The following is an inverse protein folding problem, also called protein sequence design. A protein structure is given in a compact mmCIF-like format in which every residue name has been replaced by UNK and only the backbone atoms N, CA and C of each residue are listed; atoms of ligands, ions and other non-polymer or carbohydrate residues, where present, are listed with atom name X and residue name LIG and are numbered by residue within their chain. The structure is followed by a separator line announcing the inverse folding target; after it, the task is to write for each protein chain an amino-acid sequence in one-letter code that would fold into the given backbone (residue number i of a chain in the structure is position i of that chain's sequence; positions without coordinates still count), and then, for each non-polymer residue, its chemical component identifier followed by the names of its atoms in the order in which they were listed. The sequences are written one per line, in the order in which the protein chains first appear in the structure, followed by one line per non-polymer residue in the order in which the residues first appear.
data_IF_673940276423
#
_entry.id   IF_673940276423
#
_cell.length_a   1.000
_cell.length_b   1.000
_cell.length_c   1.000
_cell.angle_alpha   90.00
_cell.angle_beta   90.00
_cell.angle_gamma   90.00
#
_symmetry.space_group_name_H-M   'P 1'
#
loop_
_entity.id
_entity.type
_entity.pdbx_description
1 polymer ?
#
# COMPACT_ATOMS: atom_id res chain seq x y z
N UNK A 1 12.53 -55.11 18.92
CA UNK A 1 10.26 -54.22 18.60
C UNK A 1 10.85 -53.03 19.69
N UNK A 2 10.59 -52.03 18.81
CA UNK A 2 10.70 -51.06 19.16
C UNK A 2 9.29 -50.95 20.07
N UNK A 3 9.10 -50.16 21.13
CA UNK A 3 7.76 -50.19 21.96
C UNK A 3 6.89 -49.11 21.39
N UNK A 4 5.26 -49.53 20.70
CA UNK A 4 4.84 -48.55 20.28
C UNK A 4 4.31 -47.75 21.05
N UNK A 5 4.74 -47.57 22.21
CA UNK A 5 4.12 -45.95 23.12
C UNK A 5 5.38 -45.17 22.71
N UNK A 6 6.76 -45.43 22.97
CA UNK A 6 7.77 -44.77 22.20
C UNK A 6 7.59 -44.23 21.53
N UNK A 7 7.19 -44.91 20.15
CA UNK A 7 6.54 -44.03 18.57
C UNK A 7 5.64 -42.97 18.73
N UNK A 8 4.94 -43.31 19.38
CA UNK A 8 3.41 -42.56 19.63
C UNK A 8 3.66 -41.48 20.50
N UNK A 9 4.39 -40.88 21.65
CA UNK A 9 5.41 -40.03 22.30
C UNK A 9 5.82 -39.33 21.13
N UNK A 10 6.56 -39.55 20.38
CA UNK A 10 7.70 -39.35 19.48
C UNK A 10 6.77 -38.01 18.43
N UNK A 11 5.69 -39.28 18.09
CA UNK A 11 4.78 -38.31 17.18
C UNK A 11 4.14 -37.18 17.53
N UNK A 12 3.82 -37.23 18.82
CA UNK A 12 2.59 -36.14 19.63
C UNK A 12 3.40 -35.29 19.51
N UNK A 13 5.29 -35.10 20.32
CA UNK A 13 5.83 -34.52 20.44
C UNK A 13 6.65 -33.61 19.14
N UNK A 14 6.37 -34.23 17.86
CA UNK A 14 6.81 -33.81 16.65
C UNK A 14 5.62 -32.87 15.91
N UNK A 15 4.44 -33.07 16.52
CA UNK A 15 3.14 -31.75 16.24
C UNK A 15 3.27 -30.72 16.97
N UNK A 16 4.01 -30.75 17.95
CA UNK A 16 3.87 -29.51 18.32
C UNK A 16 4.77 -28.34 18.33
N UNK A 17 5.04 -28.35 16.99
CA UNK A 17 6.51 -27.13 16.55
C UNK A 17 6.14 -26.51 15.53
N UNK A 18 5.00 -26.81 14.84
CA UNK A 18 4.29 -25.85 13.10
C UNK A 18 3.53 -25.43 13.70
N UNK A 19 2.95 -24.91 14.32
CA UNK A 19 2.17 -23.57 13.91
C UNK A 19 2.67 -22.45 14.81
N UNK A 20 4.01 -21.81 14.73
CA UNK A 20 4.36 -20.30 14.95
C UNK A 20 3.73 -19.30 14.23
N UNK A 21 1.94 -19.13 14.30
CA UNK A 21 1.92 -18.09 13.35
C UNK A 21 2.97 -16.87 13.56
N UNK A 22 3.34 -16.46 12.89
CA UNK A 22 4.49 -15.11 12.37
C UNK A 22 3.06 -14.45 13.04
N UNK A 23 3.17 -13.79 15.03
CA UNK A 23 2.56 -12.65 14.83
C UNK A 23 3.34 -11.36 13.94
N UNK A 24 2.43 -11.32 13.15
CA UNK A 24 2.62 -10.18 12.38
C UNK A 24 2.36 -8.65 12.79
N UNK A 25 3.69 -8.05 13.45
CA UNK A 25 3.67 -7.04 14.08
C UNK A 25 3.80 -6.55 13.03
N UNK A 26 2.26 -5.65 12.94
CA UNK A 26 1.91 -4.66 11.61
C UNK A 26 2.71 -3.64 11.89
N UNK A 27 3.33 -2.92 11.01
CA UNK A 27 4.03 -1.81 11.59
C UNK A 27 3.40 -0.77 11.59
N UNK A 28 3.91 0.24 12.53
CA UNK A 28 3.70 1.47 12.71
C UNK A 28 2.66 2.37 11.71
N UNK A 29 3.59 2.69 10.55
CA UNK A 29 2.91 3.43 9.48
C UNK A 29 1.68 2.56 9.07
N UNK A 30 1.28 1.08 8.77
CA UNK A 30 -0.12 0.86 8.39
C UNK A 30 -0.65 1.44 9.33
N UNK A 31 -1.26 1.26 11.05
CA UNK A 31 -1.66 1.39 12.20
C UNK A 31 -2.20 2.98 11.58
N UNK A 32 -1.37 3.97 11.20
CA UNK A 32 -1.28 4.84 10.85
C UNK A 32 -1.94 5.68 9.96
N UNK A 33 -2.01 4.54 8.68
CA UNK A 33 -2.90 4.27 8.11
C UNK A 33 -4.37 3.98 8.04
N UNK A 34 -4.25 2.81 8.90
CA UNK A 34 -5.57 2.21 9.06
C UNK A 34 -6.59 3.21 10.34
N UNK A 35 -6.07 3.62 10.70
CA UNK A 35 -6.67 5.38 11.73
C UNK A 35 -7.02 6.40 10.74
N UNK A 36 -6.51 7.03 9.60
CA UNK A 36 -6.23 7.47 8.85
C UNK A 36 -7.64 7.20 8.61
N UNK A 37 -7.96 6.27 7.75
CA UNK A 37 -9.08 5.71 6.60
C UNK A 37 -10.42 5.90 7.75
N UNK A 38 -10.25 4.91 8.84
CA UNK A 38 -11.43 4.67 10.30
C UNK A 38 -11.72 6.33 10.25
N UNK A 39 -10.98 7.55 10.61
CA UNK A 39 -11.72 8.21 10.87
C UNK A 39 -12.02 8.88 9.54
N UNK A 40 -11.56 9.17 8.14
CA UNK A 40 -12.44 9.17 6.66
C UNK A 40 -13.86 8.14 6.99
N UNK A 41 -13.91 7.15 7.14
CA UNK A 41 -15.12 6.82 7.56
C UNK A 41 -15.94 7.11 9.08
N UNK A 42 -15.70 7.98 9.40
CA UNK A 42 -16.25 8.38 10.54
C UNK A 42 -15.98 7.90 12.12
N UNK A 43 -15.22 7.52 12.00
CA UNK A 43 -14.86 6.62 13.66
C UNK A 43 -13.91 7.82 14.19
N UNK A 44 -14.30 8.31 14.95
CA UNK A 44 -13.59 9.75 15.77
C UNK A 44 -12.43 8.60 16.88
N UNK A 45 -11.56 8.60 16.19
CA UNK A 45 -10.40 7.91 16.50
C UNK A 45 -9.89 9.01 17.02
N UNK A 46 -9.52 10.12 16.96
CA UNK A 46 -8.40 11.83 16.83
C UNK A 46 -7.13 11.08 15.92
N UNK A 47 -6.21 12.16 16.49
CA UNK A 47 -5.17 11.96 15.41
C UNK A 47 -4.71 10.78 15.15
N UNK A 48 -4.14 10.27 14.12
CA UNK A 48 -3.74 8.70 14.00
C UNK A 48 -1.54 9.11 14.73
N UNK A 49 -2.02 8.36 14.98
CA UNK A 49 -0.65 7.80 15.46
C UNK A 49 0.44 6.78 15.72
N UNK A 50 -0.50 5.97 14.96
CA UNK A 50 0.39 4.59 14.55
C UNK A 50 0.61 3.53 15.05
N UNK A 51 0.01 4.03 17.05
CA UNK A 51 -0.58 2.98 17.41
C UNK A 51 -1.41 1.74 17.96
N UNK A 52 -1.45 0.79 17.84
CA UNK A 52 -2.70 0.16 17.88
C UNK A 52 -3.49 -0.60 19.53
N UNK A 53 -4.33 0.41 19.69
CA UNK A 53 -4.55 0.82 20.89
C UNK A 53 -6.26 0.01 20.82
N UNK A 54 -7.20 0.15 22.09
CA UNK A 54 -7.94 -0.52 22.11
C UNK A 54 -9.14 0.16 21.25
N UNK A 55 -9.05 1.67 21.21
CA UNK A 55 -9.95 2.16 20.11
C UNK A 55 -9.74 2.13 18.68
N UNK A 56 -8.83 1.94 18.30
CA UNK A 56 -9.02 1.47 16.72
C UNK A 56 -8.91 -0.15 16.76
N UNK A 57 -8.56 -1.07 17.66
CA UNK A 57 -9.03 -2.48 17.36
C UNK A 57 -10.51 -2.44 17.80
N UNK A 58 -11.20 -1.64 18.36
CA UNK A 58 -12.72 -1.70 18.27
C UNK A 58 -13.35 -0.96 16.41
N UNK A 59 -12.76 0.15 16.21
CA UNK A 59 -13.31 0.78 15.53
C UNK A 59 -12.55 -0.63 13.79
N UNK A 60 -11.91 -0.96 13.71
CA UNK A 60 -11.43 -2.09 13.28
C UNK A 60 -12.66 -3.48 13.10
N UNK A 61 -13.10 -3.37 13.86
CA UNK A 61 -14.11 -4.85 14.39
C UNK A 61 -15.35 -4.18 13.83
N UNK A 62 -15.98 -3.23 14.18
CA UNK A 62 -16.93 -2.91 13.91
C UNK A 62 -16.60 -2.16 12.30
N UNK A 63 -16.18 -2.21 11.70
CA UNK A 63 -15.89 -1.87 10.41
C UNK A 63 -15.67 -3.11 9.60
N UNK A 64 -15.10 -4.31 10.12
CA UNK A 64 -14.87 -5.90 9.49
C UNK A 64 -16.01 -6.46 9.39
N UNK A 65 -17.25 -6.06 11.01
CA UNK A 65 -18.51 -6.78 10.58
C UNK A 65 -19.43 -6.13 9.39
N UNK A 66 -19.27 -4.61 9.16
CA UNK A 66 -19.65 -3.85 7.77
C UNK A 66 -19.45 -4.24 6.34
N UNK A 67 -18.35 -4.86 6.53
CA UNK A 67 -18.07 -4.95 5.09
C UNK A 67 -17.32 -6.19 4.60
N UNK A 68 -17.28 -7.51 5.82
CA UNK A 68 -17.43 -8.85 5.67
C UNK A 68 -15.91 -8.61 5.37
N UNK A 69 -14.90 -8.24 6.13
CA UNK A 69 -13.55 -9.51 6.70
C UNK A 69 -12.77 -9.48 7.91
N UNK A 70 -12.23 -10.16 8.14
CA UNK A 70 -11.42 -10.44 9.55
C UNK A 70 -10.93 -8.97 10.36
N UNK A 71 -11.32 -8.91 11.35
CA UNK A 71 -10.93 -7.82 12.74
C UNK A 71 -9.50 -8.04 12.71
N UNK A 72 -8.86 -7.85 11.87
CA UNK A 72 -7.49 -7.25 11.61
C UNK A 72 -6.70 -6.58 11.29
N UNK A 73 -5.69 -5.57 11.57
CA UNK A 73 -5.15 -4.74 10.96
C UNK A 73 -4.86 -5.36 9.36
N UNK A 74 -4.02 -6.54 9.40
CA UNK A 74 -3.62 -7.07 8.32
C UNK A 74 -4.45 -7.44 7.14
N UNK A 75 -5.74 -7.95 7.76
CA UNK A 75 -6.85 -8.06 6.57
C UNK A 75 -7.86 -6.79 6.52
N UNK A 76 -7.89 -6.17 7.01
CA UNK A 76 -8.41 -4.57 6.53
C UNK A 76 -7.27 -4.14 5.71
N UNK A 77 -6.22 -4.25 5.74
CA UNK A 77 -4.96 -3.77 4.60
C UNK A 77 -5.28 -4.38 3.79
N UNK A 78 -5.63 -5.80 3.37
CA UNK A 78 -5.72 -6.69 2.55
C UNK A 78 -7.14 -6.20 1.21
N UNK A 79 -8.10 -6.20 2.70
CA UNK A 79 -9.75 -5.87 2.01
C UNK A 79 -9.48 -4.71 1.18
N UNK A 80 -8.78 -3.35 1.50
CA UNK A 80 -8.84 -2.45 0.64
C UNK A 80 -7.71 -2.48 -0.74
N UNK A 81 -6.61 -3.53 -0.25
CA UNK A 81 -5.99 -3.48 -1.65
C UNK A 81 -6.72 -4.37 -2.35
N UNK A 82 -7.44 -5.87 -2.17
CA UNK A 82 -8.07 -6.24 -2.93
C UNK A 82 -9.32 -5.31 -3.42
N UNK A 83 -9.85 -4.71 -2.86
CA UNK A 83 -10.90 -4.11 -3.62
C UNK A 83 -10.56 -2.75 -4.46
N UNK A 84 -9.11 -2.46 -3.96
CA UNK A 84 -8.84 -1.25 -5.05
C UNK A 84 -8.63 -1.99 -6.96
N UNK A 85 -8.45 -3.31 -7.13
CA UNK A 85 -8.83 -3.77 -7.90
C UNK A 85 -9.78 -3.91 -9.03
N UNK A 86 -11.25 -3.57 -8.30
CA UNK A 86 -12.18 -3.86 -8.58
C UNK A 86 -13.07 -2.77 -8.88
N UNK A 87 -12.76 -1.53 -8.61
CA UNK A 87 -13.71 -0.53 -8.42
C UNK A 87 -13.02 0.63 -9.79
N UNK A 88 -11.85 0.16 -10.06
CA UNK A 88 -10.64 1.32 -10.93
C UNK A 88 -10.90 1.12 -12.47
N UNK A 89 -10.84 2.11 -13.09
CA UNK A 89 -11.26 2.26 -14.52
C UNK A 89 -9.32 2.40 -15.10
N UNK A 90 -9.08 1.47 -16.08
CA UNK A 90 -7.76 1.31 -16.91
C UNK A 90 -7.09 2.91 -17.45
N UNK A 91 -7.03 3.56 -17.57
CA UNK A 91 -6.64 4.80 -17.69
C UNK A 91 -5.25 4.32 -18.74
N UNK A 92 -5.38 4.29 -19.90
CA UNK A 92 -4.38 3.67 -20.76
C UNK A 92 -4.18 4.76 -22.03
N UNK A 93 -5.10 5.69 -22.32
CA UNK A 93 -5.35 6.58 -23.50
C UNK A 93 -6.31 7.62 -23.15
N UNK A 94 -6.17 8.73 -24.06
CA UNK A 94 -6.94 9.78 -24.27
C UNK A 94 -7.05 10.99 -23.61
N UNK A 95 -7.54 11.96 -23.28
CA UNK A 95 -6.61 13.39 -23.02
C UNK A 95 -6.45 13.34 -21.67
N UNK A 96 -7.17 12.45 -20.95
CA UNK A 96 -6.86 12.51 -19.35
C UNK A 96 -5.17 11.60 -18.81
N UNK A 97 -5.25 10.68 -19.65
CA UNK A 97 -3.56 9.92 -19.94
C UNK A 97 -2.59 10.98 -20.37
N UNK A 98 -3.06 11.97 -21.76
CA UNK A 98 -1.99 12.40 -22.26
C UNK A 98 -1.36 13.95 -21.46
N UNK A 99 -2.70 14.32 -20.25
CA UNK A 99 -2.68 15.32 -19.07
C UNK A 99 -2.20 14.55 -18.00
N UNK A 100 -2.06 13.62 -17.63
CA UNK A 100 -1.04 12.39 -16.42
C UNK A 100 0.55 12.61 -17.38
N UNK A 101 0.20 12.47 -18.75
CA UNK A 101 1.86 12.28 -19.32
C UNK A 101 2.66 13.82 -18.98
N UNK A 102 1.70 15.05 -19.19
CA UNK A 102 2.97 16.02 -19.46
C UNK A 102 2.52 16.41 -18.04
N UNK A 103 2.03 15.90 -16.67
CA UNK A 103 2.47 16.72 -15.57
C UNK A 103 3.68 15.71 -14.84
N UNK A 104 4.75 14.89 -15.75
CA UNK A 104 5.44 14.50 -15.41
C UNK A 104 6.81 15.11 -15.60
N UNK A 105 6.57 15.91 -16.74
CA UNK A 105 7.69 16.73 -17.22
C UNK A 105 8.60 17.43 -15.70
N UNK A 106 7.67 17.78 -15.03
CA UNK A 106 8.32 19.12 -13.49
C UNK A 106 8.98 18.12 -13.05
N UNK A 107 8.66 16.78 -12.75
CA UNK A 107 8.89 15.83 -11.93
C UNK A 107 10.13 14.63 -12.17
N UNK A 108 10.16 14.09 -13.27
CA UNK A 108 10.77 13.23 -14.45
C UNK A 108 12.05 14.32 -14.40
N UNK A 109 13.20 13.35 -14.50
CA UNK A 109 14.46 14.18 -15.07
C UNK A 109 14.76 14.19 -16.60
N UNK A 110 14.28 12.72 -17.10
CA UNK A 110 13.81 12.39 -18.24
C UNK A 110 12.60 12.09 -18.65
N UNK A 111 11.35 12.91 -19.11
CA UNK A 111 9.80 12.37 -18.66
C UNK A 111 9.46 11.47 -20.13
N UNK A 112 10.37 11.75 -21.29
CA UNK A 112 10.33 11.24 -22.57
C UNK A 112 10.32 9.73 -22.41
N UNK A 113 11.47 9.31 -21.40
CA UNK A 113 11.62 7.38 -21.13
C UNK A 113 10.35 7.72 -20.03
N UNK A 114 9.78 7.79 -19.45
CA UNK A 114 8.43 7.37 -19.07
C UNK A 114 8.10 6.14 -19.25
N UNK A 115 8.16 5.52 -18.62
CA UNK A 115 7.50 3.97 -18.81
C UNK A 115 5.98 3.96 -17.44
N UNK A 116 4.93 3.74 -18.01
CA UNK A 116 3.85 3.88 -17.28
C UNK A 116 3.33 2.40 -17.16
N UNK A 117 2.98 1.55 -15.89
CA UNK A 117 1.97 0.76 -15.78
C UNK A 117 0.80 0.66 -14.74
N UNK A 118 -0.15 -0.12 -14.84
CA UNK A 118 -1.01 -0.44 -13.52
C UNK A 118 -1.80 1.11 -13.35
N UNK A 119 -2.15 1.49 -14.48
CA UNK A 119 -2.70 3.19 -14.54
C UNK A 119 -3.71 3.29 -14.41
N UNK A 120 -4.70 3.65 -13.62
CA UNK A 120 -5.81 3.23 -13.09
C UNK A 120 -7.05 4.68 -12.47
N UNK A 121 -7.66 4.98 -12.65
CA UNK A 121 -8.92 6.07 -12.54
C UNK A 121 -9.90 5.66 -11.41
N UNK A 122 -9.88 5.97 -10.22
CA UNK A 122 -10.44 5.71 -9.15
C UNK A 122 -11.81 6.22 -8.97
N UNK A 123 -12.48 5.47 -7.99
CA UNK A 123 -14.08 6.52 -8.26
C UNK A 123 -13.80 8.26 -7.95
N UNK A 124 -13.74 8.13 -7.28
CA UNK A 124 -12.83 9.50 -6.46
C UNK A 124 -12.12 10.72 -7.72
N UNK A 125 -11.99 10.31 -8.53
CA UNK A 125 -11.00 10.88 -9.88
C UNK A 125 -9.67 10.79 -9.36
N UNK A 126 -8.86 10.50 -8.60
CA UNK A 126 -7.69 10.00 -8.57
C UNK A 126 -7.11 9.01 -9.26
N UNK A 127 -5.88 9.50 -10.02
CA UNK A 127 -5.27 8.76 -11.10
C UNK A 127 -3.79 7.89 -10.25
N UNK A 128 -3.57 6.86 -9.85
CA UNK A 128 -2.86 6.24 -9.19
C UNK A 128 -2.17 4.64 -10.99
N UNK A 129 -0.85 4.90 -10.22
CA UNK A 129 -0.18 3.74 -10.90
C UNK A 129 1.26 3.50 -10.97
N UNK A 130 2.41 2.80 -11.62
CA UNK A 130 3.41 3.18 -11.52
C UNK A 130 4.05 3.81 -12.69
N UNK A 131 5.47 4.37 -12.83
CA UNK A 131 6.54 4.80 -13.14
C UNK A 131 7.33 4.73 -13.55
N UNK A 132 8.38 4.62 -14.20
CA UNK A 132 10.27 4.18 -13.84
C UNK A 132 10.10 5.07 -15.47
N UNK A 133 11.48 5.92 -14.88
CA UNK A 133 12.11 6.47 -16.08
C UNK A 133 13.65 6.08 -15.85
N UNK A 134 14.52 7.03 -16.99
CA UNK A 134 15.76 7.17 -16.89
C UNK A 134 16.19 8.16 -15.26
N UNK A 135 17.30 7.79 -14.82
CA UNK A 135 18.24 8.88 -14.38
C UNK A 135 19.29 9.91 -15.17
N UNK A 136 20.26 10.48 -14.65
CA UNK A 136 21.31 10.96 -15.44
C UNK A 136 21.97 10.06 -16.04
N UNK A 137 22.40 8.88 -15.65
CA UNK A 137 23.02 8.45 -16.21
C UNK A 137 22.45 7.21 -17.33
N UNK A 138 21.32 7.58 -17.62
CA UNK A 138 20.81 7.08 -18.78
C UNK A 138 19.80 5.47 -18.46
N UNK A 139 20.10 5.26 -17.10
CA UNK A 139 19.73 3.94 -16.02
C UNK A 139 18.25 3.94 -16.17
N UNK A 140 16.94 3.12 -16.24
CA UNK A 140 16.22 3.07 -15.09
C UNK A 140 16.55 2.37 -14.03
N UNK A 141 15.92 3.08 -12.95
CA UNK A 141 15.57 3.43 -11.59
C UNK A 141 14.40 2.19 -10.89
N UNK A 142 13.84 1.50 -11.82
CA UNK A 142 12.74 0.59 -11.02
C UNK A 142 11.26 1.50 -11.45
N UNK A 143 10.51 0.53 -11.19
CA UNK A 143 8.90 1.19 -10.76
C UNK A 143 8.77 1.66 -9.52
N UNK A 144 8.28 3.07 -9.72
CA UNK A 144 8.02 3.80 -8.59
C UNK A 144 5.93 3.64 -8.59
N UNK A 145 5.70 3.99 -7.51
CA UNK A 145 4.23 4.46 -7.16
C UNK A 145 3.72 6.07 -7.50
N UNK A 146 3.12 6.04 -8.05
CA UNK A 146 2.73 7.78 -8.21
C UNK A 146 1.13 8.03 -7.77
N UNK A 147 0.64 8.88 -7.73
CA UNK A 147 -0.65 9.10 -7.40
C UNK A 147 -0.88 10.69 -7.90
N UNK A 148 -2.02 11.08 -8.61
CA UNK A 148 -2.39 12.17 -9.13
C UNK A 148 -3.93 12.73 -8.47
N UNK A 149 -4.00 14.00 -8.32
CA UNK A 149 -5.43 14.19 -8.22
C UNK A 149 -5.40 15.84 -8.93
N UNK A 150 -6.25 16.13 -9.25
CA UNK A 150 -6.61 17.61 -10.30
C UNK A 150 -5.80 18.58 -9.36
N UNK A 151 -4.86 18.75 -10.14
CA UNK A 151 -3.73 20.01 -9.71
C UNK A 151 -2.48 19.22 -8.72
N UNK A 152 -2.58 18.23 -8.43
CA UNK A 152 -1.72 17.71 -7.33
C UNK A 152 -1.28 16.56 -8.27
N UNK A 153 0.20 16.28 -8.33
CA UNK A 153 1.01 14.99 -8.51
C UNK A 153 1.94 15.24 -7.55
N UNK A 154 1.83 13.61 -7.04
CA UNK A 154 2.87 13.61 -5.93
C UNK A 154 3.50 12.21 -6.40
N UNK A 155 4.54 12.24 -6.84
CA UNK A 155 5.31 11.02 -7.83
C UNK A 155 5.86 10.03 -6.39
N UNK A 156 5.48 10.22 -5.03
CA UNK A 156 6.26 9.49 -3.91
C UNK A 156 7.94 9.98 -4.01
N UNK A 157 8.22 11.13 -4.25
CA UNK A 157 9.13 11.64 -4.32
C UNK A 157 9.08 12.64 -3.21
N UNK A 158 9.55 12.43 -1.62
CA UNK A 158 9.63 13.42 -0.48
C UNK A 158 10.59 14.73 -1.50
N UNK A 159 9.94 15.89 -0.71
CA UNK A 159 10.48 16.99 -1.59
C UNK A 159 11.50 17.97 -1.08
N UNK A 160 12.59 16.77 -0.77
CA UNK A 160 14.24 17.10 -0.24
C UNK A 160 14.88 16.17 -0.94
N UNK A 161 14.90 15.20 -1.10
CA UNK A 161 15.93 14.39 -2.06
C UNK A 161 16.51 15.08 -3.59
N UNK A 162 16.76 16.71 -3.36
CA UNK A 162 17.15 17.38 -4.60
C UNK A 162 18.05 16.40 -5.13
N UNK A 163 18.20 16.30 -6.68
CA UNK A 163 18.94 15.91 -7.41
C UNK A 163 19.11 14.96 -8.40
N UNK A 164 18.91 13.67 -7.42
CA UNK A 164 19.04 12.44 -7.78
C UNK A 164 17.99 11.50 -7.44
N UNK A 165 17.04 10.61 -8.55
CA UNK A 165 16.54 9.80 -8.18
C UNK A 165 17.35 8.65 -7.40
N UNK A 166 17.39 9.14 -6.01
CA UNK A 166 18.64 7.45 -5.31
C UNK A 166 17.88 6.06 -5.95
N UNK A 167 19.48 5.59 -5.76
CA UNK A 167 19.29 4.02 -5.82
C UNK A 167 18.81 4.26 -4.19
N UNK A 168 17.38 3.19 -4.26
CA UNK A 168 16.91 3.17 -2.94
C UNK A 168 16.13 4.59 -2.79
N UNK A 169 14.91 4.71 -3.05
CA UNK A 169 13.75 4.99 -2.23
C UNK A 169 13.31 3.94 -1.19
N UNK A 170 13.28 4.19 -0.04
CA UNK A 170 13.58 3.24 1.02
C UNK A 170 12.23 2.79 1.03
N UNK A 171 11.87 1.36 1.66
CA UNK A 171 10.27 0.51 1.34
C UNK A 171 9.47 1.55 2.08
N UNK A 172 9.57 2.25 2.88
CA UNK A 172 9.29 2.95 3.87
C UNK A 172 7.94 4.21 2.97
N UNK A 173 9.00 4.63 2.27
CA UNK A 173 8.30 5.68 1.07
C UNK A 173 7.40 5.25 0.14
N UNK A 174 7.93 3.74 -0.69
CA UNK A 174 6.38 3.63 -1.37
C UNK A 174 5.63 3.29 -1.14
N UNK A 175 5.20 2.70 0.28
CA UNK A 175 4.41 2.35 0.94
C UNK A 175 3.25 3.72 1.02
N UNK A 176 3.62 4.63 1.45
CA UNK A 176 2.92 5.62 1.73
C UNK A 176 1.74 5.51 0.34
N UNK A 177 2.40 6.16 -0.96
CA UNK A 177 2.07 6.24 -2.19
C UNK A 177 1.20 5.30 -2.91
N UNK A 178 1.02 3.69 -2.52
CA UNK A 178 0.33 2.97 -2.41
C UNK A 178 -0.34 2.86 -1.57
N UNK A 179 0.02 3.29 -0.29
CA UNK A 179 -1.73 4.38 0.85
C UNK A 179 -2.43 5.35 0.28
N UNK A 180 -2.03 5.93 -0.37
CA UNK A 180 -2.58 7.43 -0.73
C UNK A 180 -3.77 6.97 -1.71
N UNK A 181 -2.97 5.38 -2.47
CA UNK A 181 -4.08 5.41 -3.75
C UNK A 181 -5.66 3.95 -2.92
N UNK A 182 -4.87 3.79 -1.09
CA UNK A 182 -6.24 3.50 -0.76
C UNK A 182 -6.91 4.10 0.09
N UNK A 183 -6.68 5.08 0.17
CA UNK A 183 -7.28 5.99 1.47
C UNK A 183 -8.06 6.96 0.37
N UNK A 184 -8.15 7.48 -0.83
CA UNK A 184 -8.97 7.98 -1.32
C UNK A 184 -10.11 7.41 -2.13
N UNK A 185 -10.65 5.98 -1.49
CA UNK A 185 -11.44 5.41 -1.94
C UNK A 185 -12.97 5.42 -0.92
#
# INVERSE_FOLDING_TARGET
MVNKMLVKFLVAFLTLLAFGDAVSAQGREDVFYIQRKLNTLGADLGEPDGILGPKTQAAIAVHAEQMGFDPTPAAMMDFYQNRYWFETTPLTEGPLYQELISSFDDVLLDPYSAQLKDVVVQPSGAICGMVNAKNQMGAYVGYRHFWAASGTMDLGLDTLAYLVMPPFVDKANSNKYAYSCWLDM
#
